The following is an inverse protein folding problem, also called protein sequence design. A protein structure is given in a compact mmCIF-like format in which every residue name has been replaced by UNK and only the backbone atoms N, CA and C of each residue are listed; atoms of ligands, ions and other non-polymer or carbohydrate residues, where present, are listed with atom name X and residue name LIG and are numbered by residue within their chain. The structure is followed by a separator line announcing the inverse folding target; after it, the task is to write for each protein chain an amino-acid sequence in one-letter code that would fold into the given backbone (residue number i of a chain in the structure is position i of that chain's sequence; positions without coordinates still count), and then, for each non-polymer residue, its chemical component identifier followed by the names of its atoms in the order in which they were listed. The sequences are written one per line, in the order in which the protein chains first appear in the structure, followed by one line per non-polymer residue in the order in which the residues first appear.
data_IF_040008510063
#
_entry.id   IF_040008510063
#
_cell.length_a   1.000
_cell.length_b   1.000
_cell.length_c   1.000
_cell.angle_alpha   90.00
_cell.angle_beta   90.00
_cell.angle_gamma   90.00
#
_symmetry.space_group_name_H-M   'P 1'
#
loop_
_entity.id
_entity.type
_entity.pdbx_description
1 polymer ?
#
# COMPACT_ATOMS: atom_id res chain seq x y z
N UNK A 1 -8.37 14.07 20.85
CA UNK A 1 -7.93 14.40 19.92
C UNK A 1 -8.91 13.42 18.67
N UNK A 2 -9.74 13.96 17.80
CA UNK A 2 -10.09 13.39 16.42
C UNK A 2 -9.35 12.29 15.31
N UNK A 3 -9.25 11.28 15.76
CA UNK A 3 -8.87 10.18 15.20
C UNK A 3 -9.17 9.80 13.55
N UNK A 4 -8.77 10.54 12.77
CA UNK A 4 -9.40 10.50 11.21
C UNK A 4 -8.60 8.84 10.46
N UNK A 5 -9.31 8.27 10.71
CA UNK A 5 -9.07 6.78 10.17
C UNK A 5 -9.71 6.72 8.66
N UNK A 6 -9.06 6.14 7.78
CA UNK A 6 -9.33 5.85 6.22
C UNK A 6 -9.95 4.27 6.62
N UNK A 7 -10.70 3.98 5.88
CA UNK A 7 -11.67 2.79 5.92
C UNK A 7 -12.02 2.13 4.52
N UNK A 8 -11.26 1.60 4.14
CA UNK A 8 -11.28 1.20 2.66
C UNK A 8 -11.72 -0.81 2.95
N UNK A 9 -12.79 -0.96 1.88
CA UNK A 9 -12.99 -2.30 1.65
C UNK A 9 -13.87 -3.29 3.18
N UNK A 10 -13.94 -2.53 3.80
CA UNK A 10 -14.36 -2.77 5.35
C UNK A 10 -13.26 -2.90 6.40
N UNK A 11 -11.82 -2.53 5.88
CA UNK A 11 -10.75 -2.41 6.62
C UNK A 11 -10.46 -0.80 7.14
N UNK A 12 -10.36 -0.71 8.35
CA UNK A 12 -9.28 0.23 9.05
C UNK A 12 -7.97 0.59 8.61
N UNK A 13 -7.33 1.74 7.76
CA UNK A 13 -5.78 1.31 7.54
C UNK A 13 -4.93 1.98 8.59
N UNK A 14 -4.47 1.04 8.61
CA UNK A 14 -2.75 2.06 9.36
C UNK A 14 -2.22 3.45 8.51
N UNK A 15 -2.06 4.64 8.81
CA UNK A 15 -1.53 5.81 8.26
C UNK A 15 -0.33 6.11 7.42
N UNK A 16 0.11 4.45 6.98
CA UNK A 16 1.43 4.30 6.22
C UNK A 16 0.91 4.08 4.85
N UNK A 17 1.74 4.77 4.14
CA UNK A 17 1.67 4.59 2.81
C UNK A 17 3.26 3.90 1.94
N UNK A 18 3.28 3.09 1.62
CA UNK A 18 4.50 2.73 0.59
C UNK A 18 4.34 3.13 -0.38
N UNK A 19 5.38 3.55 -0.70
CA UNK A 19 5.30 4.35 -1.91
C UNK A 19 6.50 3.31 -3.11
N UNK A 20 5.69 3.64 -4.56
CA UNK A 20 5.87 2.56 -5.69
C UNK A 20 7.48 2.76 -5.88
N UNK A 21 8.22 1.85 -6.37
CA UNK A 21 9.50 1.88 -7.02
C UNK A 21 9.84 1.19 -8.27
N UNK A 22 10.31 2.14 -9.23
CA UNK A 22 10.42 1.56 -10.59
C UNK A 22 11.56 0.77 -11.06
N UNK A 23 11.40 0.00 -9.68
CA UNK A 23 12.92 -1.01 -10.02
C UNK A 23 12.91 -2.39 -9.99
N UNK A 24 11.08 -2.87 -10.35
CA UNK A 24 10.67 -3.65 -9.61
C UNK A 24 10.66 -4.57 -8.84
N UNK A 25 10.38 -3.68 -7.33
CA UNK A 25 10.31 -4.18 -5.68
C UNK A 25 9.38 -4.32 -5.45
N UNK A 26 8.41 -3.41 -5.70
CA UNK A 26 7.27 -2.09 -5.28
C UNK A 26 5.86 -3.19 -5.80
N UNK A 27 5.80 -4.49 -6.66
CA UNK A 27 5.41 -5.26 -7.21
C UNK A 27 4.31 -6.29 -6.19
N UNK A 28 3.96 -7.56 -6.59
CA UNK A 28 3.23 -8.71 -5.81
C UNK A 28 3.69 -8.38 -4.28
N UNK A 29 4.66 -8.78 -4.47
CA UNK A 29 5.60 -9.21 -2.67
C UNK A 29 5.42 -7.48 -1.72
N UNK A 30 6.33 -6.58 -2.04
CA UNK A 30 6.12 -5.50 -1.13
C UNK A 30 4.78 -4.76 -0.81
N UNK A 31 4.31 -4.37 -2.24
CA UNK A 31 2.28 -3.60 -1.68
C UNK A 31 1.83 -4.85 -1.59
N UNK A 32 2.08 -5.96 -1.94
CA UNK A 32 0.61 -7.05 -1.14
C UNK A 32 1.42 -7.30 0.90
N UNK A 33 2.72 -7.34 0.87
CA UNK A 33 2.62 -7.27 2.13
C UNK A 33 2.69 -6.23 3.70
N UNK A 34 2.06 -5.08 2.92
CA UNK A 34 1.88 -3.77 2.98
C UNK A 34 0.22 -3.83 3.36
N UNK A 35 0.01 -4.05 1.98
CA UNK A 35 -1.81 -4.17 2.40
C UNK A 35 -2.51 -5.36 2.97
N UNK A 36 -1.56 -6.61 3.29
CA UNK A 36 -1.96 -7.61 4.75
C UNK A 36 -2.09 -6.80 6.03
N UNK A 37 -0.98 -6.02 5.79
CA UNK A 37 -0.75 -5.38 7.30
C UNK A 37 -1.64 -4.25 8.29
N UNK A 38 -2.91 -3.91 7.07
CA UNK A 38 -3.95 -2.81 6.54
C UNK A 38 -3.05 -1.23 6.80
N UNK A 39 -2.12 -1.44 5.91
CA UNK A 39 -1.38 -0.55 4.60
C UNK A 39 -1.91 -0.03 3.85
N UNK A 40 -1.49 1.12 2.85
CA UNK A 40 -1.45 1.11 1.54
C UNK A 40 -0.35 1.19 0.74
N UNK A 41 -0.33 -0.45 -0.30
CA UNK A 41 0.56 -0.17 -0.99
C UNK A 41 0.61 -0.08 -2.12
N UNK A 42 1.35 0.56 -2.90
CA UNK A 42 1.65 1.44 -4.30
C UNK A 42 2.64 0.43 -5.15
N UNK A 43 2.14 0.03 -6.11
CA UNK A 43 2.32 -0.69 -7.44
C UNK A 43 2.97 0.27 -8.68
N UNK A 44 4.35 0.24 -8.56
CA UNK A 44 4.81 1.48 -9.85
C UNK A 44 4.46 0.68 -11.23
N UNK A 45 4.03 1.78 -12.05
CA UNK A 45 3.28 1.85 -13.21
C UNK A 45 4.45 1.10 -15.05
N UNK A 46 5.54 1.65 -14.12
CA UNK A 46 6.86 1.50 -14.88
C UNK A 46 7.29 0.14 -14.59
N UNK A 47 7.75 -0.74 -15.76
CA UNK A 47 7.89 -2.15 -15.98
C UNK A 47 6.82 -3.02 -15.68
N UNK A 48 5.84 -2.65 -16.05
CA UNK A 48 4.27 -3.83 -16.06
C UNK A 48 4.25 -4.39 -17.34
N UNK A 49 5.61 -4.49 -18.06
CA UNK A 49 5.36 -5.52 -19.15
C UNK A 49 5.55 -7.21 -19.21
#
# INVERSE_FOLDING_TARGET
MTEHWLTLAGRRLLPIVQGGMGIGISAHRLAGTVASQNGVGTIASIDLR
#
